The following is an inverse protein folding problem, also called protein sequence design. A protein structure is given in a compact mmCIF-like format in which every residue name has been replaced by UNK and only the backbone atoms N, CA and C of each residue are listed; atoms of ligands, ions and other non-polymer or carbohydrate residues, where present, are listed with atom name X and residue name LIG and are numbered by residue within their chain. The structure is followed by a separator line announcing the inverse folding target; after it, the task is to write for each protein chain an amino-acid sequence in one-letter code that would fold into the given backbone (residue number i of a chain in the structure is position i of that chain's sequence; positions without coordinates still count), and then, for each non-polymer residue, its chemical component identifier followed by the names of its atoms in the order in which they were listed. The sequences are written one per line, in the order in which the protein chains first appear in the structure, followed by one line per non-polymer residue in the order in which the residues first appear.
data_IF_432201562154
#
_entry.id   IF_432201562154
#
_cell.length_a   1.000
_cell.length_b   1.000
_cell.length_c   1.000
_cell.angle_alpha   90.00
_cell.angle_beta   90.00
_cell.angle_gamma   90.00
#
_symmetry.space_group_name_H-M   'P 1'
#
loop_
_entity.id
_entity.type
_entity.pdbx_description
1 polymer ?
#
# COMPACT_ATOMS: atom_id res chain seq x y z
N UNK A 1 29.65 -15.61 -16.03
CA UNK A 1 29.74 -15.09 -14.88
C UNK A 1 28.40 -14.31 -14.41
N UNK A 2 27.77 -14.55 -13.78
CA UNK A 2 26.62 -13.64 -13.76
C UNK A 2 27.46 -12.64 -12.14
N UNK A 3 27.27 -11.85 -12.39
CA UNK A 3 27.41 -10.30 -11.81
C UNK A 3 26.81 -10.59 -10.67
N UNK A 4 26.91 -11.23 -9.63
CA UNK A 4 26.36 -10.86 -8.25
C UNK A 4 26.19 -9.62 -7.41
N UNK A 5 24.65 -8.87 -8.09
CA UNK A 5 24.69 -7.29 -7.25
C UNK A 5 24.97 -7.32 -6.22
N UNK A 6 26.03 -6.36 -5.71
CA UNK A 6 26.23 -5.91 -4.56
C UNK A 6 25.05 -5.56 -3.82
N UNK A 7 24.54 -6.14 -3.07
CA UNK A 7 23.54 -5.55 -1.66
C UNK A 7 23.33 -4.56 -1.46
N UNK A 8 22.27 -3.79 -1.51
CA UNK A 8 22.86 -2.16 -1.27
C UNK A 8 22.72 -1.97 0.19
N UNK A 9 23.46 -1.08 0.80
CA UNK A 9 23.75 -1.10 2.03
C UNK A 9 22.77 0.09 2.38
N UNK A 10 22.08 0.22 3.25
CA UNK A 10 20.99 1.07 3.60
C UNK A 10 21.34 1.72 4.77
N UNK A 11 20.85 3.58 4.75
CA UNK A 11 21.42 4.12 6.07
C UNK A 11 19.87 3.57 7.07
N UNK A 12 19.87 3.39 8.24
CA UNK A 12 19.30 2.86 9.45
C UNK A 12 19.26 4.26 10.42
N UNK A 13 18.27 4.44 10.41
CA UNK A 13 17.52 5.82 11.33
C UNK A 13 17.66 5.19 13.03
N UNK A 14 17.28 4.02 12.89
CA UNK A 14 16.92 2.70 14.26
C UNK A 14 17.01 0.91 14.00
N UNK A 15 17.69 0.60 14.18
CA UNK A 15 17.96 -1.09 13.87
C UNK A 15 16.08 -1.63 13.07
N UNK A 16 16.42 -2.28 11.96
CA UNK A 16 15.53 -2.79 11.29
C UNK A 16 14.72 -1.84 11.01
N UNK A 17 14.52 -0.46 11.02
CA UNK A 17 14.03 1.03 10.28
C UNK A 17 15.07 1.59 9.43
N UNK A 18 14.36 1.47 7.82
CA UNK A 18 15.45 2.53 6.45
C UNK A 18 15.06 3.66 6.41
N UNK A 19 16.12 4.51 6.83
CA UNK A 19 16.38 5.96 6.63
C UNK A 19 14.90 6.02 5.29
N UNK A 20 14.13 7.60 5.50
CA UNK A 20 13.41 7.39 4.42
C UNK A 20 13.76 7.89 3.39
N UNK A 21 13.43 7.47 2.19
CA UNK A 21 13.53 8.24 0.49
C UNK A 21 13.60 9.30 0.65
N UNK A 22 14.53 10.20 -0.08
CA UNK A 22 14.45 11.47 -0.88
C UNK A 22 12.55 11.81 -1.14
N UNK A 23 12.28 12.67 -0.48
CA UNK A 23 10.51 12.92 -1.23
C UNK A 23 10.90 13.05 -2.83
N UNK A 24 9.93 12.47 -3.53
CA UNK A 24 9.60 12.35 -4.91
C UNK A 24 8.39 12.80 -5.11
N UNK A 25 8.20 13.18 -6.09
CA UNK A 25 6.52 12.64 -6.89
C UNK A 25 6.04 11.16 -6.70
N UNK A 26 6.46 10.44 -6.75
CA UNK A 26 6.45 8.97 -6.37
C UNK A 26 6.26 8.87 -5.21
N UNK A 27 6.36 9.24 -4.06
CA UNK A 27 6.93 8.87 -3.13
C UNK A 27 5.26 9.25 -2.17
N UNK A 28 5.17 7.85 -1.33
CA UNK A 28 3.95 7.48 -1.53
C UNK A 28 3.51 8.73 -0.01
N UNK A 29 1.78 8.98 0.26
CA UNK A 29 1.63 10.12 0.96
C UNK A 29 0.85 9.09 1.77
N UNK A 30 0.93 8.84 3.18
CA UNK A 30 0.08 8.92 4.03
C UNK A 30 -1.09 10.16 4.87
N UNK A 31 -1.95 9.74 4.11
CA UNK A 31 -3.60 10.86 4.50
C UNK A 31 -3.56 10.65 5.95
N UNK A 32 -3.92 11.71 6.76
CA UNK A 32 -4.99 11.75 7.84
C UNK A 32 -6.48 12.05 7.45
N UNK A 33 -7.53 11.36 7.63
CA UNK A 33 -8.59 11.92 7.56
C UNK A 33 -9.32 12.68 8.83
N UNK A 34 -9.95 13.75 8.48
CA UNK A 34 -10.13 14.79 10.19
C UNK A 34 -12.41 14.34 9.28
N UNK A 35 -12.62 13.38 10.27
CA UNK A 35 -14.16 12.93 10.50
C UNK A 35 -15.32 14.03 10.32
N UNK A 36 -14.85 15.17 11.22
CA UNK A 36 -15.58 15.61 12.16
C UNK A 36 -15.84 17.12 10.49
N UNK A 37 -14.69 17.55 9.99
CA UNK A 37 -14.61 18.06 9.30
C UNK A 37 -15.41 17.55 7.51
N UNK A 38 -14.87 16.43 7.70
CA UNK A 38 -15.70 15.59 6.53
C UNK A 38 -17.05 15.38 6.33
N UNK A 39 -17.44 15.59 7.67
CA UNK A 39 -19.08 15.28 7.84
C UNK A 39 -19.84 16.80 7.50
N UNK A 40 -18.91 17.77 8.09
CA UNK A 40 -19.56 19.10 7.67
C UNK A 40 -19.63 19.37 6.25
N UNK A 41 -18.89 19.09 5.45
CA UNK A 41 -18.87 19.21 4.11
C UNK A 41 -19.79 19.32 3.43
N UNK A 42 -20.19 20.62 2.47
CA UNK A 42 -21.36 20.62 1.87
C UNK A 42 -20.96 20.02 0.45
N UNK A 43 -21.38 18.79 -0.13
CA UNK A 43 -21.60 18.08 -1.23
C UNK A 43 -22.43 17.84 -2.35
N UNK A 44 -23.43 18.72 -2.05
CA UNK A 44 -24.57 18.52 -2.67
C UNK A 44 -24.56 18.86 -4.27
N UNK A 45 -23.59 19.77 -4.38
CA UNK A 45 -23.26 20.03 -5.88
C UNK A 45 -22.68 18.53 -6.36
N UNK A 46 -22.40 17.48 -5.94
CA UNK A 46 -21.61 16.58 -6.48
C UNK A 46 -22.51 15.11 -6.26
N UNK A 47 -24.05 15.32 -5.83
CA UNK A 47 -24.72 14.43 -5.28
C UNK A 47 -25.05 13.31 -6.01
N UNK A 48 -25.03 13.35 -7.17
CA UNK A 48 -25.42 12.42 -8.14
C UNK A 48 -23.81 11.82 -8.78
N UNK A 49 -22.76 12.13 -8.80
CA UNK A 49 -21.08 11.26 -9.15
C UNK A 49 -21.29 10.62 -7.79
N UNK A 50 -21.37 11.42 -6.62
CA UNK A 50 -21.79 10.75 -5.14
C UNK A 50 -22.35 9.01 -5.12
N UNK A 51 -23.47 9.35 -5.81
CA UNK A 51 -24.28 8.04 -5.77
C UNK A 51 -23.29 7.39 -6.29
N UNK A 52 -23.48 7.39 -7.89
CA UNK A 52 -23.24 6.87 -9.22
C UNK A 52 -22.08 6.12 -8.33
N UNK A 53 -21.03 6.44 -7.84
CA UNK A 53 -19.73 5.95 -7.03
C UNK A 53 -20.30 4.89 -6.05
N UNK A 54 -20.99 5.02 -5.36
CA UNK A 54 -21.73 4.40 -3.74
C UNK A 54 -22.17 3.34 -4.64
N UNK A 55 -23.14 3.21 -5.97
CA UNK A 55 -23.52 2.12 -6.53
C UNK A 55 -22.13 0.98 -7.23
N UNK A 56 -21.38 1.62 -7.86
CA UNK A 56 -20.46 1.12 -8.18
C UNK A 56 -19.72 0.47 -6.45
N UNK A 57 -19.60 0.92 -5.65
CA UNK A 57 -18.71 -0.03 -5.11
C UNK A 57 -19.92 -0.69 -4.13
N UNK A 58 -21.49 -0.91 -4.19
CA UNK A 58 -22.09 -2.03 -3.91
C UNK A 58 -21.63 -3.62 -5.25
N UNK A 59 -21.44 -2.90 -6.37
CA UNK A 59 -21.36 -3.92 -7.10
C UNK A 59 -20.17 -4.25 -7.48
N UNK A 60 -19.18 -4.13 -6.51
CA UNK A 60 -17.60 -4.32 -6.09
C UNK A 60 -17.71 -5.49 -6.48
N UNK A 61 -16.89 -6.29 -7.35
CA UNK A 61 -16.56 -7.81 -8.17
C UNK A 61 -15.63 -7.93 -7.39
N UNK A 62 -14.12 -7.33 -6.71
CA UNK A 62 -13.12 -7.64 -6.04
C UNK A 62 -14.10 -7.64 -4.35
N UNK A 63 -14.79 -7.61 -4.11
CA UNK A 63 -15.17 -7.73 -2.90
C UNK A 63 -14.90 -9.10 -2.08
N UNK A 64 -14.50 -10.12 -2.95
CA UNK A 64 -14.07 -11.50 -2.39
C UNK A 64 -12.30 -11.75 -2.69
N UNK A 65 -12.05 -10.73 -3.61
CA UNK A 65 -10.66 -10.99 -4.11
C UNK A 65 -9.12 -11.16 -2.95
N UNK A 66 -9.73 -10.52 -2.04
CA UNK A 66 -8.91 -10.40 -0.62
C UNK A 66 -9.58 -11.19 0.35
N UNK A 67 -9.39 -12.19 0.86
CA UNK A 67 -9.93 -13.05 2.01
C UNK A 67 -9.00 -13.27 3.24
N UNK A 68 -9.08 -12.97 3.99
CA UNK A 68 -8.25 -13.15 5.02
C UNK A 68 -8.33 -14.62 5.59
N UNK A 69 -8.11 -15.62 5.31
CA UNK A 69 -8.78 -16.92 5.94
C UNK A 69 -8.55 -16.99 7.16
N UNK A 70 -8.61 -18.29 7.75
CA UNK A 70 -8.04 -19.37 9.45
C UNK A 70 -6.83 -19.25 9.13
N UNK A 71 -6.13 -19.04 8.02
CA UNK A 71 -4.58 -19.58 7.80
C UNK A 71 -3.63 -18.24 7.71
N UNK A 72 -4.26 -16.65 7.94
CA UNK A 72 -3.70 -15.74 7.99
C UNK A 72 -3.79 -15.33 9.81
N UNK A 73 -4.58 -16.58 10.99
CA UNK A 73 -4.79 -16.26 12.40
C UNK A 73 -3.81 -16.46 13.36
N UNK A 74 -2.37 -16.98 12.79
CA UNK A 74 -1.20 -17.21 13.10
C UNK A 74 -0.11 -16.28 13.29
N UNK A 75 1.25 -16.27 13.98
CA UNK A 75 2.11 -15.31 14.05
C UNK A 75 3.27 -15.91 13.16
N UNK A 76 3.92 -14.71 12.80
CA UNK A 76 4.73 -15.40 12.01
C UNK A 76 6.55 -14.74 12.31
N UNK A 77 6.38 -15.12 13.73
CA UNK A 77 7.86 -14.90 14.60
C UNK A 77 8.81 -15.73 14.92
N UNK A 78 8.08 -16.78 14.09
CA UNK A 78 8.79 -18.02 13.41
C UNK A 78 10.05 -18.01 12.48
N UNK A 79 9.65 -16.73 11.73
CA UNK A 79 10.47 -16.55 10.48
C UNK A 79 11.79 -15.17 11.16
N UNK A 80 13.23 -15.98 11.06
CA UNK A 80 13.62 -15.23 11.62
C UNK A 80 14.90 -14.83 10.92
N UNK A 81 15.77 -13.95 10.80
CA UNK A 81 17.42 -13.77 10.12
C UNK A 81 17.13 -13.14 9.53
N UNK A 82 17.70 -13.69 8.04
CA UNK A 82 17.80 -12.86 6.41
C UNK A 82 16.41 -13.66 6.08
N UNK A 83 16.29 -15.00 6.15
CA UNK A 83 14.69 -14.84 5.51
C UNK A 83 13.68 -13.73 5.86
N UNK A 84 13.47 -13.47 7.26
CA UNK A 84 12.60 -12.92 7.53
C UNK A 84 12.58 -10.65 6.81
N UNK A 85 13.90 -10.56 6.78
CA UNK A 85 14.70 -9.72 6.02
C UNK A 85 14.10 -9.66 4.59
N UNK A 86 14.14 -10.81 3.74
CA UNK A 86 13.89 -10.89 2.20
C UNK A 86 12.36 -11.01 2.13
N UNK A 87 11.70 -11.48 3.44
CA UNK A 87 10.42 -11.29 2.98
C UNK A 87 9.73 -9.94 3.49
N UNK A 88 9.99 -9.43 4.58
CA UNK A 88 9.35 -7.59 4.84
C UNK A 88 10.06 -7.19 2.95
N UNK A 89 11.03 -7.37 2.69
CA UNK A 89 11.53 -6.73 1.24
C UNK A 89 10.58 -7.10 0.01
N UNK A 90 10.06 -8.77 0.16
CA UNK A 90 9.21 -8.79 -0.81
C UNK A 90 7.79 -7.99 -0.44
N UNK A 91 7.11 -7.97 0.53
CA UNK A 91 5.77 -7.16 0.93
C UNK A 91 6.01 -5.96 0.73
N UNK A 92 7.00 -5.15 0.98
CA UNK A 92 7.22 -3.50 0.33
C UNK A 92 7.36 -3.50 -0.72
N UNK A 93 7.92 -3.91 -1.62
CA UNK A 93 8.01 -3.94 -2.97
C UNK A 93 6.75 -4.85 -3.90
N UNK A 94 6.00 -5.39 -2.82
CA UNK A 94 4.94 -5.92 -3.67
C UNK A 94 3.68 -4.84 -3.68
N UNK A 95 3.62 -4.33 -2.29
CA UNK A 95 2.42 -3.27 -1.94
C UNK A 95 3.17 -1.62 -3.13
N UNK A 96 4.39 -1.43 -2.98
CA UNK A 96 4.83 -0.13 -3.56
C UNK A 96 4.61 -0.48 -5.29
N UNK A 97 4.82 -2.20 -5.71
CA UNK A 97 4.05 -2.51 -6.86
C UNK A 97 2.82 -2.11 -7.69
N UNK A 98 1.60 -2.18 -6.57
CA UNK A 98 0.44 -2.06 -6.89
C UNK A 98 0.52 -0.59 -6.60
N UNK A 99 0.59 0.28 -5.80
CA UNK A 99 0.44 1.89 -5.66
C UNK A 99 0.95 2.33 -7.10
N UNK A 100 2.13 2.03 -7.80
CA UNK A 100 2.67 2.19 -9.41
C UNK A 100 1.54 1.67 -10.59
N UNK A 101 0.93 0.62 -10.34
CA UNK A 101 0.27 0.12 -11.16
C UNK A 101 -1.06 0.78 -11.55
N UNK A 102 -1.64 1.83 -10.40
CA UNK A 102 -2.76 2.47 -10.54
C UNK A 102 -2.59 3.91 -11.10
N UNK A 103 -1.14 4.12 -11.28
CA UNK A 103 -0.46 5.57 -12.70
C UNK A 103 -0.42 4.61 -14.04
N UNK A 104 -0.20 3.83 -14.17
CA UNK A 104 -0.50 3.10 -15.55
C UNK A 104 -1.92 2.67 -15.99
N UNK A 105 -2.92 2.21 -15.47
CA UNK A 105 -4.19 2.12 -15.47
C UNK A 105 -5.01 3.61 -16.14
N UNK A 106 -4.66 4.58 -15.65
CA UNK A 106 -4.94 5.82 -16.49
C UNK A 106 -4.43 6.31 -17.66
N UNK A 107 -3.63 5.76 -18.71
CA UNK A 107 -2.98 5.43 -20.27
C UNK A 107 -3.61 4.64 -20.92
N UNK A 108 -4.98 4.93 -21.03
CA UNK A 108 -5.47 5.39 -22.35
C UNK A 108 -7.03 6.08 -22.39
#
# INVERSE_FOLDING_TARGET
MVDTLKKPEFDELRPGVKAPAKETILTPRFYTTDFDEMATMDISVNEDELRAILEEFRVDYNRHHFVRDEQFQQSWDHIDGETRQLFVEFLERSCTAEFVRFLDCTKN
#
